data_IF_782689512157
#
_entry.id   IF_782689512157
#
_cell.length_a   1.000
_cell.length_b   1.000
_cell.length_c   1.000
_cell.angle_alpha   90.00
_cell.angle_beta   90.00
_cell.angle_gamma   90.00
#
_symmetry.space_group_name_H-M   'P 1'
#
loop_
_entity.id
_entity.type
_entity.pdbx_description
1 polymer ?
#
# COMPACT_ATOMS: atom_id res chain seq x y z
N UNK A 1 -31.30 3.89 7.99
CA UNK A 1 -31.17 3.02 6.82
C UNK A 1 -30.76 4.55 5.59
N UNK A 2 -29.66 4.55 6.09
CA UNK A 2 -28.71 5.33 5.34
C UNK A 2 -27.21 5.39 5.66
N UNK A 3 -26.80 4.15 5.09
CA UNK A 3 -25.51 3.74 5.13
C UNK A 3 -25.36 3.32 3.93
N UNK A 4 -25.62 3.42 2.70
CA UNK A 4 -25.75 3.66 1.36
C UNK A 4 -25.86 5.32 0.66
N UNK A 5 -24.26 5.40 0.05
CA UNK A 5 -24.25 6.72 -0.83
C UNK A 5 -23.34 7.34 -0.08
N UNK A 6 -22.15 6.94 0.38
CA UNK A 6 -20.68 7.48 0.03
C UNK A 6 -19.89 6.50 -0.82
N UNK A 7 -20.82 5.63 -2.16
CA UNK A 7 -19.89 5.59 -3.11
C UNK A 7 -19.13 6.45 -3.76
N UNK A 8 -18.13 6.81 -3.26
CA UNK A 8 -16.76 7.58 -4.44
C UNK A 8 -16.75 6.89 -5.61
N UNK A 9 -17.27 7.17 -6.98
CA UNK A 9 -16.93 6.13 -8.25
C UNK A 9 -15.66 6.34 -8.33
N UNK A 10 -14.95 5.80 -7.77
CA UNK A 10 -13.63 5.02 -7.84
C UNK A 10 -14.08 4.03 -8.88
N UNK A 11 -14.26 4.71 -10.48
CA UNK A 11 -13.93 3.66 -11.99
C UNK A 11 -12.74 2.93 -11.57
N UNK A 12 -12.80 1.78 -10.49
CA UNK A 12 -11.86 0.80 -10.60
C UNK A 12 -12.16 -0.09 -11.94
N UNK A 13 -11.00 0.67 -12.55
CA UNK A 13 -10.68 -0.18 -13.85
C UNK A 13 -10.66 -1.90 -13.73
N UNK A 14 -11.41 -2.48 -14.12
CA UNK A 14 -11.51 -3.72 -13.56
C UNK A 14 -10.28 -4.81 -14.13
N UNK A 15 -9.33 -5.47 -13.69
CA UNK A 15 -8.64 -6.09 -13.50
C UNK A 15 -8.86 -7.93 -13.57
N UNK A 16 -8.79 -8.11 -15.35
CA UNK A 16 -9.02 -9.62 -15.42
C UNK A 16 -7.43 -10.91 -15.36
N UNK A 17 -7.98 -11.40 -13.84
CA UNK A 17 -6.98 -12.34 -13.65
C UNK A 17 -6.57 -13.40 -14.72
N UNK A 18 -5.66 -13.40 -15.60
CA UNK A 18 -5.59 -14.60 -16.50
C UNK A 18 -4.77 -15.84 -16.09
N UNK A 19 -5.27 -16.94 -15.50
CA UNK A 19 -4.84 -18.52 -15.67
C UNK A 19 -3.29 -18.58 -14.15
N UNK A 20 -3.52 -19.82 -13.46
CA UNK A 20 -2.47 -20.08 -12.76
C UNK A 20 -0.54 -20.07 -13.69
N UNK A 21 -1.50 -20.60 -15.01
CA UNK A 21 -0.23 -20.34 -15.82
C UNK A 21 0.89 -18.56 -16.08
N UNK A 22 0.13 -18.21 -15.85
CA UNK A 22 0.23 -16.30 -15.33
C UNK A 22 1.20 -16.54 -14.08
N UNK A 23 0.83 -16.64 -13.18
CA UNK A 23 1.23 -16.36 -11.94
C UNK A 23 2.93 -17.59 -12.28
N UNK A 24 2.38 -18.52 -12.39
CA UNK A 24 4.06 -19.49 -12.55
C UNK A 24 4.87 -19.29 -13.70
N UNK A 25 4.20 -18.61 -14.58
CA UNK A 25 5.18 -18.10 -15.67
C UNK A 25 5.88 -16.67 -15.36
N UNK A 26 5.19 -15.52 -14.21
CA UNK A 26 5.40 -14.48 -14.03
C UNK A 26 6.63 -14.46 -12.64
N UNK A 27 6.15 -16.05 -11.80
CA UNK A 27 7.89 -16.20 -10.73
C UNK A 27 8.93 -17.28 -11.34
N UNK A 28 8.37 -17.42 -12.60
CA UNK A 28 9.06 -18.62 -13.13
C UNK A 28 10.92 -17.98 -13.36
N UNK A 29 11.28 -16.73 -13.18
CA UNK A 29 12.57 -16.08 -13.43
C UNK A 29 12.79 -16.33 -11.68
N UNK A 30 12.14 -16.64 -10.92
CA UNK A 30 12.37 -16.79 -9.52
C UNK A 30 13.12 -17.86 -8.95
N UNK A 31 14.68 -17.48 -8.90
CA UNK A 31 15.37 -18.91 -8.24
C UNK A 31 15.06 -19.10 -7.14
N UNK A 32 14.67 -20.90 -7.17
CA UNK A 32 14.51 -21.58 -5.79
C UNK A 32 15.32 -21.56 -4.88
N UNK A 33 15.31 -20.66 -3.59
CA UNK A 33 16.36 -20.62 -2.97
C UNK A 33 16.37 -21.64 -1.77
N UNK A 34 15.93 -22.46 -2.08
CA UNK A 34 16.15 -24.29 -1.26
C UNK A 34 17.02 -24.94 -1.96
N UNK A 35 17.80 -25.83 -0.81
CA UNK A 35 18.74 -26.92 -0.85
C UNK A 35 18.30 -27.74 -2.18
N UNK A 36 19.18 -28.04 -2.98
CA UNK A 36 18.47 -29.34 -3.68
C UNK A 36 18.72 -30.39 -3.42
N UNK A 37 18.96 -30.67 -2.33
CA UNK A 37 19.13 -31.89 -1.46
C UNK A 37 16.87 -32.30 -1.01
N UNK A 38 16.78 -33.25 -0.92
CA UNK A 38 15.59 -33.36 -0.47
C UNK A 38 14.76 -32.50 -1.15
N UNK A 39 14.99 -32.00 -2.43
CA UNK A 39 13.70 -30.79 -2.63
C UNK A 39 12.80 -31.73 -3.56
N UNK A 40 11.40 -32.09 -3.07
CA UNK A 40 10.53 -32.94 -3.43
C UNK A 40 9.62 -32.14 -3.81
N UNK A 41 9.18 -30.64 -3.95
CA UNK A 41 8.06 -29.77 -3.94
C UNK A 41 8.68 -29.08 -4.93
N UNK A 42 7.68 -28.79 -6.05
CA UNK A 42 7.81 -27.81 -6.93
C UNK A 42 7.87 -26.41 -6.70
N UNK A 43 8.63 -25.41 -6.77
CA UNK A 43 8.62 -24.24 -6.39
C UNK A 43 7.29 -23.53 -6.84
N UNK A 44 6.98 -23.49 -7.91
CA UNK A 44 6.04 -23.17 -8.31
C UNK A 44 4.81 -23.32 -7.43
N UNK A 45 4.22 -24.62 -7.12
CA UNK A 45 2.98 -25.24 -6.36
C UNK A 45 3.17 -24.71 -4.96
N UNK A 46 4.18 -24.30 -4.35
CA UNK A 46 4.78 -24.02 -3.27
C UNK A 46 4.24 -22.40 -3.12
N UNK A 47 4.61 -21.27 -3.93
CA UNK A 47 3.75 -20.22 -4.23
C UNK A 47 2.47 -20.45 -4.51
N UNK A 48 2.27 -20.80 -5.34
CA UNK A 48 0.55 -20.94 -5.55
C UNK A 48 -0.69 -21.22 -4.21
N UNK A 49 0.08 -22.17 -3.47
CA UNK A 49 -0.51 -22.91 -2.13
C UNK A 49 -0.34 -22.08 -0.88
N UNK A 50 0.97 -21.13 -1.09
CA UNK A 50 0.69 -20.07 0.03
C UNK A 50 -0.10 -18.83 -0.18
N UNK A 51 -0.47 -18.15 -1.49
CA UNK A 51 -0.99 -17.40 -1.74
C UNK A 51 -2.28 -17.83 -1.95
N UNK A 52 -2.76 -19.12 -1.92
CA UNK A 52 -4.52 -19.37 -2.24
C UNK A 52 -4.31 -19.54 -0.20
N UNK A 53 -3.97 -20.53 0.73
CA UNK A 53 -3.85 -20.11 1.79
C UNK A 53 -3.97 -18.99 2.58
N UNK A 54 -3.38 -18.04 2.22
CA UNK A 54 -3.00 -16.63 2.62
C UNK A 54 -4.60 -16.06 2.33
N UNK A 55 -4.95 -16.19 1.16
CA UNK A 55 -6.45 -15.55 1.09
C UNK A 55 -7.48 -16.11 1.47
N UNK A 56 -7.45 -17.57 1.95
CA UNK A 56 -8.20 -18.18 2.99
C UNK A 56 -8.03 -17.80 4.51
N UNK A 57 -7.35 -17.47 4.25
CA UNK A 57 -7.08 -16.82 6.10
C UNK A 57 -5.83 -18.01 7.02
N UNK A 58 -5.25 -18.24 6.15
CA UNK A 58 -4.16 -18.79 6.76
C UNK A 58 -2.88 -17.55 6.98
N UNK A 59 -2.43 -17.72 8.42
CA UNK A 59 -1.83 -16.29 9.25
C UNK A 59 0.10 -17.17 9.18
N UNK A 60 -0.13 -18.10 8.70
CA UNK A 60 1.71 -18.92 9.02
C UNK A 60 1.90 -20.27 8.40
N UNK A 61 3.51 -20.53 8.40
CA UNK A 61 3.78 -21.87 7.76
C UNK A 61 3.09 -23.15 7.92
N UNK A 62 2.40 -22.80 9.32
CA UNK A 62 1.57 -24.25 10.32
C UNK A 62 0.35 -24.00 9.40
N UNK A 63 -0.54 -23.21 9.71
CA UNK A 63 -1.68 -22.67 9.03
C UNK A 63 -2.14 -23.32 7.37
N UNK A 64 -0.56 -22.67 6.52
CA UNK A 64 -0.58 -23.07 5.56
C UNK A 64 -0.68 -24.48 4.95
N UNK A 65 0.63 -25.10 5.41
CA UNK A 65 0.29 -26.73 5.39
C UNK A 65 -0.44 -27.04 5.68
N UNK A 66 -1.33 -26.86 7.13
CA UNK A 66 -2.93 -27.66 7.35
C UNK A 66 -3.91 -27.36 6.22
N UNK A 67 -4.08 -26.20 5.36
CA UNK A 67 -4.67 -25.91 4.67
C UNK A 67 -4.57 -26.33 3.82
N UNK A 68 -3.02 -26.91 3.42
CA UNK A 68 -3.27 -27.57 1.78
C UNK A 68 -3.76 -28.96 1.99
N UNK A 69 -3.30 -29.79 3.47
CA UNK A 69 -3.57 -30.76 3.66
C UNK A 69 -5.26 -31.20 3.35
N UNK A 70 -5.73 -30.15 4.04
CA UNK A 70 -7.25 -30.86 4.19
C UNK A 70 -7.61 -30.26 2.51
N UNK A 71 -7.45 -29.35 1.60
CA UNK A 71 -7.48 -29.50 0.37
C UNK A 71 -6.43 -30.29 -1.09
N UNK A 72 -6.48 -31.18 -0.05
CA UNK A 72 -4.97 -32.09 -1.16
C UNK A 72 -6.05 -32.47 -2.50
N UNK A 73 -7.35 -33.01 -2.04
CA UNK A 73 -7.53 -33.57 -3.66
C UNK A 73 -8.00 -32.38 -4.52
N UNK A 74 -8.22 -31.46 -4.56
CA UNK A 74 -8.42 -30.09 -5.18
C UNK A 74 -7.13 -29.35 -5.51
N UNK A 75 -5.68 -29.59 -4.97
CA UNK A 75 -4.59 -29.25 -5.33
C UNK A 75 -4.18 -29.75 -6.18
N UNK A 76 -4.29 -31.29 -6.40
CA UNK A 76 -3.88 -32.23 -7.32
C UNK A 76 -4.62 -32.51 -8.38
N UNK A 77 -6.02 -31.26 -8.33
CA UNK A 77 -6.54 -31.50 -9.86
C UNK A 77 -5.89 -30.75 -10.70
N UNK A 78 -5.67 -29.15 -9.97
CA UNK A 78 -5.00 -27.66 -10.57
C UNK A 78 -3.20 -27.58 -10.07
N UNK A 79 -2.58 -28.84 -9.59
CA UNK A 79 -1.24 -28.64 -9.54
C UNK A 79 -0.41 -30.26 -9.54
N UNK A 80 0.79 -30.11 -10.12
CA UNK A 80 1.61 -31.44 -10.26
C UNK A 80 2.42 -32.03 -9.13
N UNK A 81 2.35 -31.38 -8.27
CA UNK A 81 2.28 -32.10 -6.56
C UNK A 81 2.88 -33.78 -6.94
N UNK A 82 4.34 -33.43 -7.13
CA UNK A 82 4.70 -34.97 -7.57
C UNK A 82 5.02 -35.74 -6.57
N UNK A 83 5.18 -35.17 -5.16
CA UNK A 83 5.37 -36.02 -3.72
C UNK A 83 4.42 -35.69 -3.11
N UNK A 84 2.96 -35.20 -3.53
CA UNK A 84 1.88 -34.78 -2.34
C UNK A 84 1.87 -33.80 -1.88
N UNK A 85 1.61 -33.03 -1.16
CA UNK A 85 1.15 -31.90 -0.65
C UNK A 85 2.22 -31.60 0.84
N UNK A 86 2.66 -30.53 0.63
CA UNK A 86 3.88 -29.96 1.12
C UNK A 86 3.64 -30.17 2.90
N UNK A 87 4.53 -30.58 3.60
CA UNK A 87 4.26 -29.90 4.85
C UNK A 87 4.33 -28.17 5.47
N UNK A 88 4.31 -28.24 6.40
CA UNK A 88 4.20 -26.91 7.21
C UNK A 88 6.06 -26.52 7.43
N UNK A 89 6.40 -27.49 7.34
CA UNK A 89 8.23 -27.38 7.41
C UNK A 89 8.62 -26.61 6.47
N UNK A 90 8.25 -27.41 5.20
CA UNK A 90 8.59 -26.95 3.79
C UNK A 90 8.15 -25.44 3.03
N UNK A 91 7.05 -25.55 4.26
CA UNK A 91 6.51 -23.57 3.81
C UNK A 91 7.31 -23.00 4.60
N UNK A 92 7.71 -23.09 5.85
CA UNK A 92 9.02 -22.43 6.82
C UNK A 92 9.61 -22.06 6.13
N UNK A 93 10.62 -23.38 5.72
CA UNK A 93 11.85 -23.14 4.85
C UNK A 93 11.98 -22.25 3.93
N UNK A 94 10.82 -22.26 2.92
CA UNK A 94 10.59 -21.80 1.95
C UNK A 94 10.36 -20.13 2.50
N UNK A 95 9.58 -20.01 3.05
CA UNK A 95 9.13 -18.39 3.38
C UNK A 95 10.92 -17.56 4.25
N UNK A 96 11.40 -18.79 5.11
CA UNK A 96 12.56 -18.44 5.49
C UNK A 96 13.16 -17.99 4.53
N UNK A 97 13.68 -18.62 3.15
CA UNK A 97 14.89 -18.69 2.69
C UNK A 97 14.53 -17.61 0.93
N UNK A 98 13.16 -16.79 0.88
CA UNK A 98 12.80 -16.49 -0.17
C UNK A 98 13.64 -15.14 -0.10
N UNK A 99 14.27 -14.31 -0.83
CA UNK A 99 14.53 -13.20 -0.98
C UNK A 99 12.99 -12.03 -1.04
N UNK A 100 12.88 -11.44 -0.29
CA UNK A 100 11.96 -10.45 -0.10
C UNK A 100 11.72 -9.69 -1.71
N UNK A 101 12.80 -8.78 -1.95
CA UNK A 101 12.85 -8.09 -2.85
C UNK A 101 12.80 -8.91 -4.82
N UNK A 102 13.32 -10.02 -4.66
CA UNK A 102 13.38 -11.15 -5.75
C UNK A 102 11.45 -11.40 -5.63
N UNK A 103 10.88 -11.83 -4.92
CA UNK A 103 9.59 -12.13 -4.70
C UNK A 103 8.56 -10.72 -5.01
N UNK A 104 9.05 -9.65 -4.65
CA UNK A 104 8.47 -8.58 -4.81
C UNK A 104 8.51 -8.40 -6.52
N UNK A 105 9.83 -8.48 -6.94
CA UNK A 105 9.73 -8.18 -8.13
C UNK A 105 8.65 -9.09 -9.32
N UNK A 106 8.97 -10.38 -9.14
CA UNK A 106 8.03 -11.09 -9.96
C UNK A 106 6.68 -10.86 -9.31
N UNK A 107 6.22 -10.54 -7.76
CA UNK A 107 4.42 -10.00 -8.05
C UNK A 107 4.66 -8.86 -8.80
N UNK A 108 4.87 -7.68 -8.67
CA UNK A 108 4.96 -6.81 -9.36
C UNK A 108 4.39 -6.81 -11.23
N UNK A 109 5.68 -7.70 -11.34
CA UNK A 109 5.36 -7.65 -12.65
C UNK A 109 3.92 -8.82 -13.57
N UNK A 110 3.99 -9.40 -12.29
CA UNK A 110 2.79 -10.14 -12.41
C UNK A 110 1.39 -9.25 -12.40
N UNK A 111 1.43 -7.95 -11.40
CA UNK A 111 0.53 -7.41 -11.26
C UNK A 111 0.61 -6.49 -12.76
N UNK A 112 1.27 -6.03 -13.05
CA UNK A 112 1.39 -5.31 -14.70
C UNK A 112 0.97 -5.98 -15.66
N UNK A 113 1.04 -7.41 -15.56
CA UNK A 113 0.35 -8.03 -16.65
C UNK A 113 -0.98 -7.88 -16.39
N UNK A 114 -1.19 -8.34 -15.33
CA UNK A 114 -3.46 -8.07 -15.19
C UNK A 114 -3.57 -6.91 -15.21
N UNK A 115 -2.73 -5.87 -14.67
CA UNK A 115 -3.03 -4.39 -14.14
C UNK A 115 -2.46 -3.75 -15.48
N UNK A 116 -2.17 -3.12 -16.72
CA UNK A 116 -1.98 -2.66 -17.33
C UNK A 116 -2.00 -1.02 -17.34
N UNK A 117 -1.10 -0.26 -17.35
CA UNK A 117 -1.07 1.05 -16.89
C UNK A 117 -1.77 1.62 -18.25
N UNK A 118 -3.17 1.84 -18.19
CA UNK A 118 -3.92 2.67 -18.93
C UNK A 118 -3.57 3.99 -19.02
N UNK A 119 -2.73 4.39 -19.23
CA UNK A 119 -2.04 6.20 -19.69
C UNK A 119 -3.44 6.94 -20.00
N UNK A 120 -4.54 6.84 -19.79
CA UNK A 120 -5.66 7.78 -20.12
C UNK A 120 -6.13 8.02 -18.74
N UNK A 121 -6.42 7.13 -17.74
CA UNK A 121 -6.63 7.39 -16.19
C UNK A 121 -5.38 8.66 -15.45
N UNK A 122 -6.48 9.52 -15.70
CA UNK A 122 -6.01 11.10 -14.79
C UNK A 122 -5.48 10.61 -13.08
N UNK A 123 -5.54 9.88 -13.14
CA UNK A 123 -5.40 9.08 -11.74
C UNK A 123 -4.35 7.91 -11.93
N UNK A 124 -3.23 8.68 -11.37
CA UNK A 124 -2.26 7.57 -10.47
C UNK A 124 -1.40 7.82 -9.23
N UNK A 125 -2.02 7.95 -8.41
CA UNK A 125 -1.25 8.00 -6.75
C UNK A 125 -0.79 7.10 -6.41
N UNK A 126 0.53 7.21 -6.42
CA UNK A 126 1.59 6.03 -5.25
C UNK A 126 1.43 6.72 -3.74
N UNK A 127 0.94 6.15 -2.64
CA UNK A 127 0.91 6.62 -1.49
C UNK A 127 2.30 5.91 -0.87
N UNK A 128 3.07 6.53 -0.52
CA UNK A 128 4.45 5.88 0.45
C UNK A 128 3.99 6.21 1.70
N UNK A 129 3.83 5.15 2.40
CA UNK A 129 3.86 4.81 4.45
C UNK A 129 4.48 3.95 5.08
N UNK A 130 4.36 3.93 6.25
CA UNK A 130 5.25 3.62 7.31
C UNK A 130 4.54 2.64 7.82
N UNK A 131 4.72 0.89 7.84
CA UNK A 131 3.60 0.20 9.25
C UNK A 131 4.68 -0.65 9.88
N UNK A 132 4.28 -0.52 11.09
CA UNK A 132 5.08 -1.70 11.84
C UNK A 132 4.42 -2.57 12.44
N UNK A 133 5.19 -3.88 12.19
CA UNK A 133 4.36 -4.99 12.75
C UNK A 133 4.51 -5.44 14.04
N UNK A 134 3.86 -4.69 15.20
CA UNK A 134 3.89 -4.92 16.55
C UNK A 134 4.00 -6.29 17.59
N UNK A 135 3.75 -7.41 16.90
CA UNK A 135 4.60 -8.30 17.86
C UNK A 135 5.02 -9.39 16.64
N UNK A 136 5.99 -8.61 15.94
CA UNK A 136 7.04 -9.87 15.48
C UNK A 136 8.38 -9.72 15.97
N UNK A 137 8.43 -8.97 17.20
CA UNK A 137 9.79 -8.41 18.00
C UNK A 137 10.86 -10.40 18.28
N UNK A 138 11.93 -10.24 18.56
CA UNK A 138 12.02 -11.04 19.20
C UNK A 138 13.09 -10.90 20.27
N UNK A 139 12.64 -11.13 21.55
CA UNK A 139 13.91 -10.76 22.96
C UNK A 139 15.11 -11.64 22.63
N UNK A 140 14.62 -12.77 22.42
CA UNK A 140 16.09 -13.46 22.48
C UNK A 140 17.43 -12.93 21.45
N UNK A 141 16.80 -12.55 20.47
CA UNK A 141 18.10 -12.14 19.49
C UNK A 141 18.14 -10.29 19.79
N UNK A 142 17.52 -9.71 20.72
CA UNK A 142 17.50 -8.34 21.08
C UNK A 142 17.01 -7.52 19.74
N UNK A 143 15.93 -8.20 19.15
CA UNK A 143 15.31 -7.45 18.17
C UNK A 143 13.93 -6.81 18.39
N UNK A 144 13.88 -5.34 17.71
CA UNK A 144 12.56 -4.76 17.85
C UNK A 144 11.37 -5.25 16.84
N UNK A 145 10.59 -4.41 17.30
CA UNK A 145 9.21 -4.75 15.89
C UNK A 145 10.14 -4.78 14.47
N UNK A 146 8.95 -5.45 13.46
CA UNK A 146 9.70 -5.00 12.20
C UNK A 146 9.05 -3.83 11.71
N UNK A 147 9.56 -2.71 11.11
CA UNK A 147 9.37 -1.93 10.56
C UNK A 147 9.22 -1.95 9.13
N UNK A 148 8.11 -1.64 7.98
CA UNK A 148 8.15 -1.30 6.75
C UNK A 148 7.64 -0.42 6.17
N UNK A 149 8.39 -0.24 5.21
CA UNK A 149 7.81 0.76 4.35
C UNK A 149 7.14 0.06 3.48
N UNK A 150 5.76 0.94 2.81
CA UNK A 150 5.10 0.64 1.92
C UNK A 150 4.86 1.44 0.63
N UNK A 151 4.62 0.99 -0.72
CA UNK A 151 4.27 1.78 -1.90
C UNK A 151 2.92 1.19 -2.04
N UNK A 152 1.76 2.28 -2.20
CA UNK A 152 0.30 1.82 -2.50
C UNK A 152 -0.11 2.91 -3.43
N UNK A 153 -0.64 1.90 -4.62
CA UNK A 153 -1.23 2.38 -5.48
C UNK A 153 -2.78 2.75 -5.42
N UNK A 154 -3.40 3.72 -4.69
CA UNK A 154 -4.46 4.11 -4.15
C UNK A 154 -5.97 3.70 -4.95
N UNK A 155 -5.67 4.43 -6.58
CA UNK A 155 -6.51 4.50 -7.29
C UNK A 155 -6.88 2.81 -7.48
N UNK A 156 -6.14 1.87 -7.60
CA UNK A 156 -5.62 0.92 -8.15
C UNK A 156 -6.18 -0.31 -7.17
N UNK A 157 -5.96 -0.12 -5.62
CA UNK A 157 -5.62 -0.62 -4.62
C UNK A 157 -4.87 -1.78 -4.59
N UNK A 158 -3.53 -1.37 -5.14
CA UNK A 158 -2.22 -2.33 -5.67
C UNK A 158 -1.14 -2.27 -4.92
N UNK A 159 -1.04 -3.10 -3.97
CA UNK A 159 0.66 -3.38 -3.58
C UNK A 159 1.78 -2.79 -4.57
N UNK A 160 2.07 -2.12 -4.62
CA UNK A 160 3.67 -2.09 -5.69
C UNK A 160 4.61 -2.07 -5.38
N UNK A 161 5.32 -2.24 -3.72
CA UNK A 161 6.58 -2.51 -2.80
C UNK A 161 6.44 -2.34 -2.03
N UNK A 162 7.35 -2.90 -0.89
CA UNK A 162 7.52 -2.82 0.49
C UNK A 162 9.02 -3.57 0.64
N UNK A 163 9.66 -2.01 1.56
CA UNK A 163 10.90 -2.97 2.14
C UNK A 163 11.05 -2.71 4.15
N UNK A 164 11.77 -3.93 4.14
CA UNK A 164 11.59 -3.96 5.75
C UNK A 164 12.55 -3.16 6.21
N UNK A 165 12.61 -2.59 7.34
CA UNK A 165 13.54 -1.39 8.20
C UNK A 165 13.45 -2.51 10.06
N UNK A 166 15.15 -1.72 10.59
CA UNK A 166 14.86 -2.31 11.72
C UNK A 166 14.47 -0.95 12.71
N UNK A 167 14.47 -0.39 12.36
CA UNK A 167 13.85 1.13 13.07
C UNK A 167 13.43 1.67 12.70
N UNK A 168 12.38 2.76 13.39
CA UNK A 168 10.98 3.99 12.39
C UNK A 168 12.35 5.11 11.53
N UNK A 169 13.32 5.34 12.18
CA UNK A 169 14.39 5.97 11.57
C UNK A 169 14.69 6.14 10.19
N UNK A 170 15.05 4.68 10.16
CA UNK A 170 15.38 3.97 8.66
C UNK A 170 14.32 4.11 7.79
N UNK A 171 13.35 4.40 8.00
CA UNK A 171 12.43 4.83 6.43
C UNK A 171 12.59 6.23 5.28
N UNK A 172 13.83 6.86 6.14
CA UNK A 172 14.30 7.93 5.12
C UNK A 172 15.38 7.44 4.35
N UNK A 173 16.16 6.34 4.97
CA UNK A 173 16.79 5.83 3.57
C UNK A 173 16.23 4.88 2.75
N UNK A 174 15.18 4.11 3.69
CA UNK A 174 14.25 3.06 2.94
C UNK A 174 13.11 3.78 1.19
N UNK A 175 13.03 4.80 1.79
CA UNK A 175 12.04 5.03 1.03
C UNK A 175 12.53 5.77 -0.36
N UNK A 176 14.04 6.07 -0.77
CA UNK A 176 15.05 6.37 -1.58
C UNK A 176 14.79 4.80 -2.50
N UNK A 177 15.45 3.57 -1.52
CA UNK A 177 15.51 2.27 -2.10
C UNK A 177 14.02 1.86 -2.57
N UNK A 178 12.98 1.71 -1.93
CA UNK A 178 11.71 1.44 -2.72
C UNK A 178 11.03 2.66 -3.29
N UNK A 179 11.66 3.71 -4.11
CA UNK A 179 11.26 3.73 -5.17
C UNK A 179 12.32 3.83 -6.04
N UNK A 180 13.42 3.41 -6.10
CA UNK A 180 14.14 2.61 -7.06
C UNK A 180 13.83 1.04 -8.00
N UNK A 181 13.01 0.83 -7.05
CA UNK A 181 12.41 -0.16 -7.56
C UNK A 181 10.82 -0.70 -7.83
N UNK A 182 9.95 0.82 -7.68
CA UNK A 182 8.28 0.78 -8.30
C UNK A 182 8.59 1.91 -9.84
N UNK A 183 8.16 1.90 -10.34
CA UNK A 183 7.59 3.32 -11.69
C UNK A 183 6.82 3.40 -11.29
N UNK A 184 7.81 4.70 -11.13
CA UNK A 184 6.84 6.49 -10.59
C UNK A 184 6.53 7.27 -11.93
N UNK A 185 7.08 6.91 -13.22
CA UNK A 185 6.94 8.10 -14.48
C UNK A 185 5.42 8.29 -14.35
N UNK A 186 5.04 9.96 -14.27
CA UNK A 186 3.63 9.84 -14.63
C UNK A 186 2.90 9.75 -13.50
N UNK A 187 3.42 9.50 -12.58
CA UNK A 187 3.00 9.15 -11.22
C UNK A 187 2.49 10.43 -10.06
N UNK A 188 1.85 10.59 -9.35
CA UNK A 188 1.89 11.74 -8.32
C UNK A 188 2.24 10.99 -6.70
N UNK A 189 3.13 10.72 -6.23
CA UNK A 189 4.04 10.16 -5.07
C UNK A 189 3.83 11.50 -3.62
N UNK A 190 2.80 10.43 -3.03
CA UNK A 190 2.54 10.92 -1.70
C UNK A 190 2.96 10.48 -0.36
N UNK A 191 3.70 11.34 0.78
CA UNK A 191 4.24 10.64 1.53
C UNK A 191 3.87 11.88 2.70
N UNK A 192 4.14 11.00 3.54
CA UNK A 192 3.95 11.34 4.87
C UNK A 192 5.40 12.30 5.28
N UNK A 193 4.87 13.36 6.71
CA UNK A 193 5.63 14.35 6.90
C UNK A 193 6.92 13.49 7.35
N UNK A 194 7.61 12.69 7.45
CA UNK A 194 8.46 12.15 8.05
C UNK A 194 9.40 11.56 6.68
N UNK A 195 8.79 11.24 5.55
CA UNK A 195 9.51 11.28 4.07
C UNK A 195 9.49 12.12 3.54
N UNK A 196 9.33 13.40 3.93
CA UNK A 196 8.79 14.92 3.39
C UNK A 196 10.91 15.18 3.11
N UNK A 197 11.44 14.97 2.31
CA UNK A 197 12.78 15.05 2.11
C UNK A 197 13.15 15.68 0.81
N UNK A 198 14.48 15.94 0.32
CA UNK A 198 14.78 17.14 -0.42
C UNK A 198 15.37 15.60 -1.74
N UNK A 199 15.96 14.74 -0.63
CA UNK A 199 16.29 13.84 -1.71
C UNK A 199 15.51 12.42 -2.45
N UNK A 200 14.53 12.52 -0.94
CA UNK A 200 13.49 11.78 -1.75
C UNK A 200 12.34 12.49 -3.36
N UNK A 201 12.10 13.59 -3.37
CA UNK A 201 11.77 14.90 -4.00
C UNK A 201 12.90 14.79 -5.29
N UNK A 202 13.87 14.49 -5.28
CA UNK A 202 14.45 14.17 -6.45
C UNK A 202 14.67 13.15 -7.20
N UNK A 203 14.41 11.72 -6.07
CA UNK A 203 14.27 10.64 -7.07
C UNK A 203 13.21 10.59 -7.37
N UNK A 204 11.99 11.28 -7.16
CA UNK A 204 10.78 11.39 -7.36
C UNK A 204 10.81 12.00 -9.18
N UNK A 205 10.89 13.34 -8.72
CA UNK A 205 11.07 13.93 -10.10
C UNK A 205 12.41 13.36 -11.29
N UNK A 206 13.35 13.09 -10.93
CA UNK A 206 14.44 11.92 -12.30
C UNK A 206 13.89 10.90 -12.24
N UNK A 207 12.46 10.02 -11.66
CA UNK A 207 12.04 8.99 -12.38
C UNK A 207 10.77 9.30 -13.14
N UNK A 208 11.15 10.89 -13.66
CA UNK A 208 9.87 11.73 -14.16
C UNK A 208 8.82 11.11 -13.41
N UNK A 209 8.43 11.21 -12.62
CA UNK A 209 6.98 11.54 -11.46
C UNK A 209 6.95 13.06 -10.82
N UNK A 210 6.00 13.65 -10.08
CA UNK A 210 5.80 14.36 -9.31
C UNK A 210 5.33 13.95 -7.88
N UNK A 211 5.98 14.50 -7.00
CA UNK A 211 5.35 14.43 -5.84
C UNK A 211 4.05 15.74 -4.94
N UNK A 212 3.79 15.31 -3.89
CA UNK A 212 2.89 15.92 -3.10
C UNK A 212 3.49 15.79 -1.13
N UNK A 213 4.01 15.98 -0.98
CA UNK A 213 4.67 15.67 0.33
C UNK A 213 4.28 16.48 1.72
N UNK A 214 3.37 16.03 2.96
CA UNK A 214 3.14 16.74 3.97
C UNK A 214 4.33 17.37 4.44
N UNK A 215 3.95 18.43 4.91
CA UNK A 215 5.02 19.25 5.56
C UNK A 215 4.77 19.86 6.94
N UNK A 216 5.81 19.47 7.96
CA UNK A 216 5.61 19.49 9.23
C UNK A 216 7.00 20.33 9.64
N UNK A 217 6.99 20.41 11.14
CA UNK A 217 8.53 21.46 11.63
C UNK A 217 9.97 20.69 11.51
N UNK A 218 9.72 19.33 11.33
CA UNK A 218 11.27 18.78 10.61
C UNK A 218 12.01 19.37 9.43
N UNK A 219 11.43 19.83 8.57
CA UNK A 219 11.58 20.86 7.39
C UNK A 219 12.31 22.40 8.20
N UNK A 220 11.68 23.06 9.25
CA UNK A 220 12.40 24.48 9.81
C UNK A 220 12.01 25.58 8.78
N UNK A 221 13.05 26.13 8.88
CA UNK A 221 12.93 27.17 7.60
C UNK A 221 11.59 27.31 6.84
N UNK A 222 11.55 26.22 6.06
CA UNK A 222 10.68 26.33 4.48
C UNK A 222 9.51 25.52 5.68
N UNK A 223 9.15 25.32 6.79
CA UNK A 223 7.86 25.08 7.60
C UNK A 223 6.96 25.91 7.93
N UNK A 224 7.76 26.84 8.46
CA UNK A 224 7.89 28.36 9.56
C UNK A 224 7.39 29.07 7.91
N UNK A 225 8.21 29.38 7.01
CA UNK A 225 7.80 30.00 5.69
C UNK A 225 6.79 29.84 5.08
N UNK A 226 6.34 28.61 4.96
CA UNK A 226 5.12 28.15 4.53
C UNK A 226 4.05 28.94 4.98
N UNK A 227 4.01 28.37 6.21
CA UNK A 227 2.80 28.62 7.21
C UNK A 227 2.89 30.16 7.75
N UNK A 228 3.67 31.02 7.71
CA UNK A 228 3.36 32.39 7.94
C UNK A 228 3.02 33.22 6.57
N UNK A 229 3.23 32.38 5.34
CA UNK A 229 2.62 32.60 4.04
C UNK A 229 1.37 32.83 4.00
N UNK A 230 0.85 31.18 3.97
CA UNK A 230 -0.14 30.59 4.31
C UNK A 230 -1.02 31.58 5.27
N UNK A 231 -0.59 31.66 6.36
CA UNK A 231 -1.54 32.52 7.34
C UNK A 231 -1.87 33.95 7.09
N UNK A 232 -1.05 34.67 6.77
CA UNK A 232 -1.02 36.24 6.18
C UNK A 232 -2.26 36.54 5.44
N UNK A 233 -2.16 35.29 3.80
CA UNK A 233 -3.15 35.50 3.30
C UNK A 233 -4.25 34.73 3.60
N UNK A 234 -4.53 33.94 4.64
CA UNK A 234 -5.65 33.48 5.57
C UNK A 234 -6.72 34.87 5.83
N UNK A 235 -5.78 36.12 6.18
CA UNK A 235 -6.23 36.70 6.96
C UNK A 235 -7.24 37.76 6.22
N UNK A 236 -7.00 37.57 4.52
CA UNK A 236 -7.89 38.17 3.48
C UNK A 236 -8.50 37.55 2.89
N UNK A 237 -8.72 35.81 2.90
CA UNK A 237 -9.61 35.08 2.20
C UNK A 237 -8.67 34.72 1.05
N UNK A 238 -7.31 35.09 0.89
CA UNK A 238 -6.58 34.62 0.18
C UNK A 238 -7.12 35.67 -1.43
N UNK A 239 -7.38 36.26 -1.30
CA UNK A 239 -7.96 37.69 -2.12
C UNK A 239 -6.50 38.14 -3.24
N UNK A 240 -5.25 38.59 -2.70
CA UNK A 240 -4.51 39.01 -3.03
C UNK A 240 -3.23 37.71 -3.74
N UNK A 241 -4.08 36.62 -4.13
CA UNK A 241 -2.70 35.98 -4.86
C UNK A 241 -3.70 34.69 -5.29
N UNK A 242 -3.05 33.70 -6.35
CA UNK A 242 -4.41 32.98 -6.87
C UNK A 242 -4.16 31.58 -6.24
N UNK A 243 -4.81 31.33 -5.12
CA UNK A 243 -5.11 30.53 -4.56
C UNK A 243 -6.60 29.88 -5.27
N UNK A 244 -6.73 28.65 -5.08
CA UNK A 244 -7.75 27.80 -5.76
C UNK A 244 -8.65 26.94 -4.36
N UNK A 245 -9.56 27.58 -3.72
CA UNK A 245 -10.43 26.70 -2.68
C UNK A 245 -10.95 25.62 -2.64
N UNK A 246 -11.10 24.29 -2.02
CA UNK A 246 -12.64 23.27 -2.01
C UNK A 246 -12.95 22.67 -0.82
N UNK A 247 -13.56 23.05 -0.50
CA UNK A 247 -14.60 22.59 0.91
C UNK A 247 -15.66 21.31 0.71
N UNK A 248 -15.35 20.45 1.32
CA UNK A 248 -15.87 19.35 1.47
C UNK A 248 -16.64 18.46 2.73
N UNK A 249 -17.59 18.24 3.08
CA UNK A 249 -17.81 17.44 4.37
C UNK A 249 -18.34 16.36 4.84
N UNK A 250 -17.63 15.48 5.48
CA UNK A 250 -17.73 14.47 5.78
C UNK A 250 -18.12 13.76 7.06
N UNK A 251 -19.15 13.09 6.77
CA UNK A 251 -20.13 12.31 8.18
C UNK A 251 -19.68 11.13 8.45
N UNK A 252 -18.85 10.98 9.82
CA UNK A 252 -19.05 9.73 10.25
C UNK A 252 -18.79 9.30 11.87
N UNK A 253 -19.23 8.38 12.25
CA UNK A 253 -19.10 7.93 13.54
C UNK A 253 -19.94 9.09 14.81
N UNK A 254 -20.85 9.74 14.56
CA UNK A 254 -21.27 10.44 14.99
C UNK A 254 -20.36 12.20 15.14
N UNK A 255 -19.61 12.17 14.24
CA UNK A 255 -18.96 13.68 13.83
C UNK A 255 -19.18 14.25 12.91
N UNK A 256 -18.83 15.42 12.73
CA UNK A 256 -19.33 15.73 11.08
C UNK A 256 -17.71 16.63 10.72
N UNK A 257 -16.96 16.48 9.95
CA UNK A 257 -15.78 17.01 10.00
C UNK A 257 -16.09 17.40 8.19
N UNK A 258 -15.47 18.86 7.97
CA UNK A 258 -15.49 19.50 7.18
C UNK A 258 -14.15 20.21 6.80
N UNK A 259 -13.77 19.54 5.44
CA UNK A 259 -12.38 19.91 5.30
C UNK A 259 -12.49 20.85 4.25
N UNK A 260 -11.62 22.17 4.39
CA UNK A 260 -11.16 22.80 3.32
C UNK A 260 -9.74 22.86 3.07
N UNK A 261 -9.83 22.78 1.51
CA UNK A 261 -8.40 23.05 0.56
C UNK A 261 -7.95 24.50 0.17
N UNK A 262 -6.83 24.74 0.49
CA UNK A 262 -6.31 25.70 -0.71
C UNK A 262 -5.12 24.90 -1.02
N UNK A 263 -4.75 25.39 -2.67
CA UNK A 263 -3.50 25.08 -3.59
C UNK A 263 -3.28 26.48 -4.07
N UNK A 264 -2.32 26.75 -4.10
CA UNK A 264 -1.73 28.19 -4.62
C UNK A 264 -0.31 27.56 -5.39
N UNK A 265 0.21 28.47 -6.30
CA UNK A 265 1.41 28.41 -6.29
C UNK A 265 2.45 28.84 -5.44
N UNK A 266 3.79 28.38 -5.72
CA UNK A 266 4.96 28.93 -4.36
C UNK A 266 5.48 30.21 -4.75
N UNK A 267 5.23 30.83 -3.86
CA UNK A 267 6.10 32.46 -3.95
C UNK A 267 7.54 32.42 -3.95
N UNK A 268 7.83 32.94 -5.21
CA UNK A 268 9.18 33.58 -5.51
C UNK A 268 10.14 33.19 -4.55
N UNK A 269 10.16 34.38 -3.88
CA UNK A 269 10.94 34.48 -2.65
C UNK A 269 10.93 33.59 -1.38
N UNK A 270 10.32 32.39 -1.55
CA UNK A 270 9.64 31.48 -0.76
C UNK A 270 11.45 31.30 -0.47
N UNK A 271 11.58 31.20 0.96
CA UNK A 271 12.73 30.46 1.98
C UNK A 271 13.39 29.05 1.44
N UNK A 272 14.38 28.62 0.93
CA UNK A 272 15.00 27.54 0.51
C UNK A 272 14.15 26.64 -0.90
N UNK A 273 13.39 27.50 -1.37
CA UNK A 273 12.78 26.97 -2.50
C UNK A 273 13.76 26.64 -3.27
N UNK A 274 15.26 27.14 -3.82
CA UNK A 274 15.39 26.39 -4.72
C UNK A 274 15.96 25.19 -4.70
N UNK A 275 15.97 24.88 -3.08
CA UNK A 275 16.66 23.26 -2.93
C UNK A 275 15.78 22.10 -2.92
N UNK A 276 14.26 22.45 -3.05
CA UNK A 276 13.43 21.73 -3.45
C UNK A 276 12.99 20.91 -5.20
N UNK A 277 13.43 20.07 -5.83
CA UNK A 277 13.24 20.05 -7.08
C UNK A 277 12.31 20.04 -7.70
N UNK A 278 12.17 20.39 -8.27
CA UNK A 278 10.64 20.57 -9.15
C UNK A 278 9.18 21.77 -8.46
N UNK A 279 9.92 22.24 -7.13
CA UNK A 279 8.88 22.56 -6.51
C UNK A 279 7.93 24.02 -7.06
N UNK A 280 6.60 23.84 -7.52
CA UNK A 280 5.73 24.52 -8.31
C UNK A 280 4.61 25.16 -6.90
N UNK A 281 4.36 24.24 -5.98
CA UNK A 281 3.24 24.37 -5.41
C UNK A 281 3.09 24.41 -4.10
N UNK A 282 2.34 25.06 -2.97
CA UNK A 282 2.13 24.64 -1.71
C UNK A 282 0.78 25.03 -1.51
N UNK A 283 0.31 24.33 -0.74
CA UNK A 283 -1.25 23.98 -0.10
C UNK A 283 -1.05 23.38 1.21
N UNK A 284 -2.46 23.29 1.91
CA UNK A 284 -2.76 23.14 3.12
C UNK A 284 -4.31 22.56 3.33
N UNK A 285 -4.85 21.73 3.91
CA UNK A 285 -5.93 20.96 4.31
C UNK A 285 -6.02 21.48 5.69
N UNK A 286 -7.37 21.99 6.14
CA UNK A 286 -7.66 22.79 7.34
C UNK A 286 -9.22 21.91 7.64
N UNK A 287 -8.74 20.88 8.66
CA UNK A 287 -10.36 20.19 8.70
C UNK A 287 -11.03 20.73 9.93
N UNK A 288 -12.31 20.96 10.25
CA UNK A 288 -12.89 21.32 10.97
C UNK A 288 -14.05 19.82 11.74
N UNK A 289 -13.77 19.66 12.82
CA UNK A 289 -14.47 18.51 13.03
C UNK A 289 -15.14 19.04 14.54
N UNK A 290 -16.18 18.42 14.17
CA UNK A 290 -17.67 18.83 15.44
C UNK A 290 -18.14 17.39 16.14
N UNK A 291 -18.21 17.15 16.97
CA UNK A 291 -18.76 16.14 17.87
C UNK A 291 -19.04 16.30 18.87
N UNK A 292 -20.71 16.49 18.44
CA UNK A 292 -21.25 16.85 20.39
C UNK A 292 -21.38 18.86 20.60
N UNK A 293 -20.43 18.58 21.49
CA UNK A 293 -20.36 20.20 22.33
C UNK A 293 -18.27 20.30 22.12
N UNK A 294 -17.69 19.71 20.97
CA UNK A 294 -16.65 19.93 20.97
C UNK A 294 -16.04 20.11 19.48
N UNK A 295 -15.40 21.19 19.57
CA UNK A 295 -14.86 21.56 17.82
C UNK A 295 -13.30 21.29 18.15
N UNK A 296 -12.82 21.35 17.41
CA UNK A 296 -11.43 21.14 16.68
C UNK A 296 -10.81 21.52 15.41
N UNK A 297 -10.20 22.01 15.36
CA UNK A 297 -9.15 22.47 14.16
C UNK A 297 -7.67 21.43 13.69
N UNK A 298 -7.84 21.40 12.83
CA UNK A 298 -6.21 20.69 12.23
C UNK A 298 -5.50 21.04 11.42
N UNK A 299 -4.50 21.63 11.17
CA UNK A 299 -4.04 22.07 9.93
C UNK A 299 -2.93 21.32 8.96
N UNK A 300 -2.85 20.54 8.11
CA UNK A 300 -1.65 20.22 7.31
C UNK A 300 -0.93 20.86 6.08
N UNK A 301 -0.51 21.15 6.25
CA UNK A 301 0.80 21.67 4.84
C UNK A 301 1.37 20.68 4.16
N UNK A 302 1.25 21.22 2.55
CA UNK A 302 1.81 20.52 1.61
C UNK A 302 2.66 21.50 0.86
N UNK A 303 3.68 20.45 0.11
CA UNK A 303 4.33 21.49 -1.17
C UNK A 303 4.26 20.19 -2.23
N UNK A 304 4.58 20.38 -3.17
CA UNK A 304 4.52 20.11 -3.89
C UNK A 304 5.24 20.39 -5.93
N UNK A 305 5.22 19.16 -6.85
CA UNK A 305 5.74 19.59 -8.03
C UNK A 305 4.84 19.85 -8.99
N UNK A 306 3.58 19.89 -8.80
CA UNK A 306 2.50 19.72 -9.86
C UNK A 306 1.42 20.50 -9.43
N UNK A 307 1.04 21.65 -10.65
CA UNK A 307 -0.16 22.49 -9.91
C UNK A 307 -1.53 21.55 -10.49
N UNK A 308 -1.77 20.16 -9.80
CA UNK A 308 -2.96 20.14 -9.71
C UNK A 308 -4.36 20.46 -9.46
N UNK A 309 -4.63 21.47 -9.56
CA UNK A 309 -5.70 21.99 -9.34
C UNK A 309 -6.33 21.71 -7.95
N UNK A 310 -7.14 22.45 -7.11
CA UNK A 310 -7.17 22.22 -5.47
C UNK A 310 -8.29 20.80 -5.33
N UNK A 311 -8.96 20.46 -6.25
CA UNK A 311 -9.74 19.08 -6.34
C UNK A 311 -8.89 17.88 -6.51
N UNK A 312 -8.10 17.38 -7.70
CA UNK A 312 -7.63 16.77 -7.36
C UNK A 312 -6.11 17.01 -6.25
N UNK A 313 -5.47 18.32 -6.07
CA UNK A 313 -5.10 18.06 -4.81
C UNK A 313 -5.44 17.35 -3.48
N UNK A 314 -6.90 17.82 -3.56
CA UNK A 314 -7.84 17.40 -2.12
C UNK A 314 -7.89 15.69 -2.14
N UNK A 315 -8.42 15.07 -3.56
CA UNK A 315 -8.32 14.09 -3.55
C UNK A 315 -7.00 13.50 -3.67
N UNK A 316 -5.92 14.08 -3.68
CA UNK A 316 -4.26 12.89 -3.48
C UNK A 316 -4.33 13.17 -1.57
N UNK A 317 -4.66 14.36 -1.33
CA UNK A 317 -4.48 14.42 0.00
C UNK A 317 -5.38 12.88 1.30
N UNK A 318 -7.14 13.14 0.51
CA UNK A 318 -7.96 12.34 1.10
C UNK A 318 -6.97 10.80 0.44
N UNK A 319 -6.73 10.40 -0.22
CA UNK A 319 -6.30 9.06 -1.15
C UNK A 319 -5.21 8.60 -0.15
N UNK A 320 -4.05 9.45 0.05
CA UNK A 320 -3.32 9.35 1.20
C UNK A 320 -3.74 8.65 2.55
N UNK A 321 -4.95 9.75 3.06
CA UNK A 321 -5.27 9.84 4.61
C UNK A 321 -5.95 8.06 4.56
N UNK A 322 -6.54 7.45 3.57
CA UNK A 322 -7.21 6.51 3.04
C UNK A 322 -6.42 5.38 3.24
N UNK A 323 -5.20 5.55 3.06
CA UNK A 323 -4.36 4.29 3.24
C UNK A 323 -4.45 3.74 4.69
N UNK A 324 -4.49 4.69 5.74
CA UNK A 324 -5.24 3.67 7.34
C UNK A 324 -6.36 3.04 7.47
N UNK A 325 -7.14 3.32 6.11
CA UNK A 325 -8.60 2.43 6.33
C UNK A 325 -8.52 1.57 5.30
N UNK A 326 -8.04 1.79 4.34
CA UNK A 326 -7.99 1.14 3.27
C UNK A 326 -6.98 -0.01 2.97
N UNK A 327 -6.09 0.19 3.62
CA UNK A 327 -4.76 -0.74 3.30
C UNK A 327 -4.75 -1.57 4.90
N UNK A 328 -4.06 -0.56 5.92
CA UNK A 328 -3.63 -0.90 6.94
C UNK A 328 -4.55 -1.68 8.29
N UNK A 329 -5.47 -0.98 8.49
CA UNK A 329 -7.03 -1.29 8.99
C UNK A 329 -7.42 -2.75 8.26
N UNK A 330 -7.48 -2.87 7.02
CA UNK A 330 -7.58 -4.39 6.52
C UNK A 330 -6.64 -5.25 6.96
N UNK A 331 -5.18 -4.84 7.04
CA UNK A 331 -4.31 -5.93 7.09
C UNK A 331 -4.60 -6.30 8.94
N UNK A 332 -4.43 -5.32 9.70
CA UNK A 332 -4.81 -5.30 11.50
C UNK A 332 -5.56 -6.58 11.54
N UNK A 333 -6.99 -5.70 10.98
CA UNK A 333 -8.34 -6.66 11.57
C UNK A 333 -8.68 -7.99 10.74
N UNK A 334 -8.58 -7.69 9.61
CA UNK A 334 -9.36 -8.71 8.80
C UNK A 334 -7.53 -9.76 8.36
N UNK A 335 -6.79 -9.41 8.31
CA UNK A 335 -5.23 -10.13 8.24
C UNK A 335 -4.60 -10.44 9.39
N UNK A 336 -5.17 -9.74 10.87
CA UNK A 336 -4.42 -9.89 11.69
C UNK A 336 -3.09 -10.02 12.10
N UNK A 337 -2.69 -8.89 11.26
CA UNK A 337 -1.17 -8.56 11.05
C UNK A 337 -0.25 -7.89 12.52
N UNK A 338 -1.36 -7.42 12.71
CA UNK A 338 -0.70 -7.04 14.27
C UNK A 338 -0.60 -8.24 15.11
N UNK A 339 -1.25 -9.00 15.31
CA UNK A 339 -0.91 -10.41 16.16
C UNK A 339 -0.50 -11.41 15.91
N UNK A 340 0.55 -11.70 14.46
CA UNK A 340 1.03 -12.25 14.10
C UNK A 340 2.42 -12.50 14.79
N UNK A 341 2.74 -13.44 15.42
CA UNK A 341 3.65 -13.71 16.79
C UNK A 341 5.50 -14.31 15.33
N UNK A 342 4.66 -14.55 14.06
CA UNK A 342 6.36 -15.10 13.46
C UNK A 342 7.75 -14.23 13.58
N UNK A 343 8.71 -14.42 14.03
CA UNK A 343 9.77 -13.58 14.85
C UNK A 343 10.92 -13.57 13.71
N UNK A 344 10.85 -14.58 12.94
CA UNK A 344 11.91 -15.02 12.07
C UNK A 344 12.13 -13.85 10.99
N UNK A 345 12.49 -12.77 10.60
CA UNK A 345 12.42 -11.79 9.63
C UNK A 345 12.05 -11.89 8.26
N UNK A 346 12.60 -13.10 7.74
CA UNK A 346 12.43 -13.09 6.16
C UNK A 346 11.08 -13.71 6.24
N UNK A 347 10.81 -14.30 6.91
CA UNK A 347 9.23 -15.18 7.15
C UNK A 347 8.25 -14.55 7.34
N UNK A 348 8.41 -13.16 8.10
CA UNK A 348 7.61 -12.16 8.62
C UNK A 348 7.30 -11.31 7.65
N UNK A 349 8.51 -10.71 6.70
CA UNK A 349 8.35 -9.63 5.68
C UNK A 349 7.49 -10.44 4.41
N UNK A 350 8.17 -11.98 4.26
CA UNK A 350 7.46 -12.62 2.89
C UNK A 350 6.16 -12.85 3.74
N UNK A 351 5.42 -13.07 4.21
CA UNK A 351 4.19 -12.77 5.11
C UNK A 351 3.66 -11.95 4.46
N UNK A 352 4.20 -10.81 4.94
CA UNK A 352 3.54 -9.21 5.30
C UNK A 352 3.45 -9.14 3.68
N UNK A 353 4.16 -9.91 2.81
CA UNK A 353 4.21 -9.28 1.30
C UNK A 353 2.33 -10.15 1.42
N UNK A 354 2.39 -11.62 1.49
CA UNK A 354 1.31 -12.30 0.93
C UNK A 354 0.42 -12.01 1.28
N UNK A 355 0.01 -10.97 2.73
CA UNK A 355 -0.93 -10.53 2.92
C UNK A 355 -1.68 -9.24 2.01
N UNK A 356 -0.56 -8.50 1.84
CA UNK A 356 -0.62 -7.56 0.75
C UNK A 356 -1.38 -7.88 -0.27
N UNK A 357 -0.79 -8.83 -0.95
CA UNK A 357 -0.61 -9.43 -1.92
C UNK A 357 -2.14 -10.27 -2.11
N UNK A 358 -2.68 -11.13 -1.24
CA UNK A 358 -3.71 -11.31 -0.61
C UNK A 358 -5.53 -9.67 -0.59
N UNK A 359 -4.62 -9.06 -0.01
CA UNK A 359 -5.50 -7.97 -0.08
C UNK A 359 -5.71 -7.24 -1.34
N UNK A 360 -4.89 -7.01 -1.99
CA UNK A 360 -4.97 -6.76 -3.36
C UNK A 360 -5.84 -6.89 -4.43
N UNK A 361 -5.74 -8.16 -4.25
CA UNK A 361 -6.90 -9.86 -5.21
C UNK A 361 -7.73 -9.39 -4.65
N UNK A 362 -8.31 -9.73 -3.43
CA UNK A 362 -9.16 -9.30 -2.63
C UNK A 362 -10.03 -8.45 -2.95
N UNK A 363 -9.10 -6.76 -3.26
CA UNK A 363 -10.12 -5.69 -3.46
C UNK A 363 -10.52 -5.64 -5.38
N UNK A 364 -9.62 -6.35 -5.72
CA UNK A 364 -10.08 -6.66 -7.20
C UNK A 364 -11.57 -7.42 -7.46
N UNK A 365 -12.09 -7.76 -6.73
CA UNK A 365 -13.38 -8.83 -6.77
C UNK A 365 -14.47 -7.38 -6.69
N UNK A 366 -15.57 -7.51 -7.91
CA UNK A 366 -16.81 -7.38 -8.06
C UNK A 366 -17.95 -7.01 -7.75
N UNK A 367 -17.82 -8.72 -6.36
CA UNK A 367 -18.64 -8.35 -5.49
C UNK A 367 -19.08 -7.57 -4.45
N UNK A 368 -20.44 -8.04 -4.17
CA UNK A 368 -21.01 -7.47 -2.56
C UNK A 368 -20.11 -7.53 -1.52
N UNK A 369 -19.11 -8.42 -1.22
CA UNK A 369 -18.52 -9.04 -0.18
C UNK A 369 -17.52 -8.32 0.29
N UNK A 370 -17.84 -7.72 1.49
CA UNK A 370 -16.88 -6.88 2.54
C UNK A 370 -15.37 -8.32 2.15
N UNK A 371 -14.19 -7.71 2.54
CA UNK A 371 -13.02 -8.18 2.86
C UNK A 371 -12.37 -9.15 3.41
N UNK A 372 -13.59 -9.28 4.64
CA UNK A 372 -13.46 -9.93 5.20
C UNK A 372 -14.53 -11.43 5.26
N UNK A 373 -15.57 -11.26 4.34
CA UNK A 373 -16.73 -11.94 3.89
C UNK A 373 -15.93 -12.76 2.51
N UNK A 374 -14.97 -11.87 1.74
CA UNK A 374 -14.11 -12.40 0.50
C UNK A 374 -13.49 -13.67 0.81
N UNK A 375 -12.89 -13.14 2.28
CA UNK A 375 -11.60 -14.37 2.75
C UNK A 375 -12.11 -15.72 3.31
N UNK A 376 -13.32 -15.39 4.01
CA UNK A 376 -14.29 -16.40 4.56
C UNK A 376 -14.59 -17.15 3.40
N UNK A 377 -15.51 -16.99 2.49
CA UNK A 377 -15.68 -17.59 1.21
C UNK A 377 -14.63 -18.25 0.43
N UNK A 378 -13.69 -17.23 0.54
CA UNK A 378 -12.52 -18.14 -0.15
C UNK A 378 -11.73 -19.47 0.74
N UNK A 379 -12.14 -19.42 1.92
CA UNK A 379 -11.81 -21.03 2.59
C UNK A 379 -13.31 -21.78 2.80
N UNK A 380 -14.33 -21.47 2.21
CA UNK A 380 -15.08 -22.22 2.23
C UNK A 380 -15.41 -23.16 0.99
N UNK A 381 -15.45 -22.20 0.00
CA UNK A 381 -15.84 -22.33 -1.66
C UNK A 381 -14.03 -22.26 -2.74
N UNK A 382 -13.60 -23.29 -2.97
CA UNK A 382 -12.54 -23.51 -3.70
C UNK A 382 -12.25 -22.38 -5.18
N UNK A 383 -13.81 -22.58 -5.36
CA UNK A 383 -13.95 -22.15 -6.56
C UNK A 383 -13.84 -20.70 -6.89
N UNK A 384 -14.51 -20.45 -5.62
CA UNK A 384 -14.43 -18.64 -5.32
C UNK A 384 -13.05 -18.13 -5.22
N UNK A 385 -12.36 -19.00 -4.70
CA UNK A 385 -11.05 -19.10 -4.27
C UNK A 385 -10.05 -19.08 -6.02
N UNK A 386 -10.18 -20.26 -6.67
CA UNK A 386 -9.80 -20.25 -7.56
C UNK A 386 -10.25 -19.04 -8.57
N UNK A 387 -11.54 -18.42 -8.53
CA UNK A 387 -11.77 -17.31 -9.41
C UNK A 387 -11.13 -15.58 -9.24
N UNK A 388 -10.93 -15.94 -7.68
CA UNK A 388 -9.82 -14.41 -6.93
C UNK A 388 -8.71 -14.46 -8.17
N UNK A 389 -8.07 -16.06 -8.13
CA UNK A 389 -6.43 -16.11 -8.90
C UNK A 389 -6.70 -16.24 -10.35
N UNK A 390 -7.85 -16.38 -11.21
CA UNK A 390 -7.98 -16.55 -12.54
C UNK A 390 -7.69 -18.19 -12.54
N UNK A 391 -8.02 -19.07 -11.80
CA UNK A 391 -7.85 -20.55 -11.72
C UNK A 391 -8.93 -21.01 -12.59
N UNK A 392 -8.91 -21.36 -14.01
CA UNK A 392 -10.05 -22.25 -14.34
C UNK A 392 -10.39 -23.07 -13.39
N UNK A 393 -12.09 -23.19 -12.76
CA UNK A 393 -13.16 -24.02 -12.79
C UNK A 393 -13.34 -25.14 -13.52
N UNK A 394 -12.82 -26.58 -13.09
CA UNK A 394 -13.39 -27.77 -13.60
C UNK A 394 -14.52 -28.34 -13.48
#
# INVERSE_FOLDING_TARGET
MAFQHLQLAIMMTEIQFDNVDSILTSFGELTDPRSHINRLHLFGDLLVISIMAVIAGADGPQAIGIWAKHHQTWLKKHLVLPHGVPSHDTFGRLLGLLKPAAFQKCFEAWIRSIAPLDKETDLNQIAIDGKVLKRSHDRKRKLGPLWLVSAWSVDRSLSLGQLATDEKSNEITAIPELLENIEVQGAVVTIDAAGCQREIARKIIDGHGDYLLALKGNQGKLYEAVTDYILLHMENDFADIPARRFTETLHGHGRVDEITYYQMPVPKDLVNREKWPGLKTIGVAIRQSESGSKTSSDARFYIGSIALGVKKFARYVRGHWAIENTLHWCLDVTFREDENRVRERTTADNLAWLKRFALSMLKQQDDKYSIAMRRRVAGWDLDYLAKILGIPVL
#
